data_IF_211235973985
#
_entry.id   IF_211235973985
#
_cell.length_a   1.000
_cell.length_b   1.000
_cell.length_c   1.000
_cell.angle_alpha   90.00
_cell.angle_beta   90.00
_cell.angle_gamma   90.00
#
_symmetry.space_group_name_H-M   'P 1'
#
loop_
_entity.id
_entity.type
_entity.pdbx_description
1 polymer ?
#
# COMPACT_ATOMS: atom_id res chain seq x y z
N UNK A 1 -3.00 -12.67 -11.38
CA UNK A 1 -1.46 -12.29 -11.61
C UNK A 1 -0.64 -12.72 -10.59
N UNK A 2 0.15 -13.82 -10.84
CA UNK A 2 1.40 -13.68 -10.20
C UNK A 2 2.53 -13.17 -10.39
N UNK A 3 3.40 -12.14 -9.39
CA UNK A 3 4.19 -11.75 -9.37
C UNK A 3 5.63 -12.55 -8.79
N UNK A 4 6.48 -12.41 -9.54
CA UNK A 4 8.01 -13.63 -9.52
C UNK A 4 8.94 -12.52 -9.08
N UNK A 5 9.47 -11.62 -9.95
CA UNK A 5 10.48 -10.82 -9.26
C UNK A 5 10.44 -9.54 -8.55
N UNK A 6 11.65 -8.99 -8.01
CA UNK A 6 11.30 -8.14 -6.72
C UNK A 6 11.23 -6.37 -7.38
N UNK A 7 11.74 -6.31 -8.65
CA UNK A 7 11.39 -5.26 -9.60
C UNK A 7 9.65 -5.11 -9.40
N UNK A 8 8.86 -6.61 -10.00
CA UNK A 8 7.56 -6.87 -10.26
C UNK A 8 7.24 -6.29 -9.04
N UNK A 9 7.48 -6.85 -8.13
CA UNK A 9 6.61 -6.68 -6.51
C UNK A 9 6.44 -4.83 -6.26
N UNK A 10 7.93 -4.31 -6.27
CA UNK A 10 7.98 -2.69 -6.40
C UNK A 10 7.33 -2.20 -7.14
N UNK A 11 7.54 -2.38 -8.41
CA UNK A 11 6.47 -1.45 -9.17
C UNK A 11 4.94 -1.82 -8.90
N UNK A 12 4.61 -2.85 -8.43
CA UNK A 12 3.02 -3.08 -8.30
C UNK A 12 3.08 -2.56 -6.54
N UNK A 13 4.01 -2.07 -5.90
CA UNK A 13 3.85 -1.62 -4.62
C UNK A 13 3.46 -0.04 -5.12
N UNK A 14 4.61 0.79 -5.92
CA UNK A 14 4.49 1.78 -6.32
C UNK A 14 3.37 2.12 -7.30
N UNK A 15 2.13 1.12 -7.93
CA UNK A 15 1.11 1.49 -8.59
C UNK A 15 0.23 1.65 -7.54
N UNK A 16 -0.11 0.70 -5.97
CA UNK A 16 -0.93 0.56 -5.49
C UNK A 16 -0.77 2.00 -4.25
N UNK A 17 0.11 2.03 -4.03
CA UNK A 17 0.21 3.25 -2.91
C UNK A 17 0.03 4.61 -4.13
N UNK A 18 0.25 4.89 -5.36
CA UNK A 18 -0.27 5.46 -5.61
C UNK A 18 -1.84 5.82 -6.22
N UNK A 19 -2.24 4.47 -6.41
CA UNK A 19 -3.93 4.26 -6.51
C UNK A 19 -4.69 4.75 -5.01
N UNK A 20 -3.87 3.85 -4.29
CA UNK A 20 -4.27 4.88 -2.93
C UNK A 20 -4.43 6.48 -2.35
N UNK A 21 -3.12 6.87 -2.66
CA UNK A 21 -2.82 8.44 -2.74
C UNK A 21 -4.08 9.13 -3.58
N UNK A 22 -4.43 8.47 -5.15
CA UNK A 22 -5.11 9.30 -5.58
C UNK A 22 -6.49 9.02 -5.22
N UNK A 23 -7.13 7.90 -4.66
CA UNK A 23 -8.21 7.78 -3.94
C UNK A 23 -8.41 8.56 -2.53
N UNK A 24 -7.74 8.80 -1.87
CA UNK A 24 -7.61 9.97 -1.04
C UNK A 24 -7.63 11.67 -1.08
N UNK A 25 -6.83 11.58 -1.84
CA UNK A 25 -7.16 12.74 -2.71
C UNK A 25 -8.38 13.53 -3.32
N UNK A 26 -9.17 12.31 -3.77
CA UNK A 26 -10.85 12.56 -4.00
C UNK A 26 -11.61 12.42 -3.14
N UNK A 27 -11.02 12.16 -2.30
CA UNK A 27 -12.06 11.80 -0.84
C UNK A 27 -12.09 13.27 -0.33
N UNK A 28 -11.08 13.77 -0.39
CA UNK A 28 -10.09 15.33 0.53
C UNK A 28 -11.05 15.98 0.14
N UNK A 29 -11.37 16.07 -1.41
CA UNK A 29 -12.14 17.09 -2.42
C UNK A 29 -13.39 17.06 -2.12
N UNK A 30 -13.82 15.97 -1.50
CA UNK A 30 -15.63 15.01 -2.25
C UNK A 30 -16.23 15.86 -0.53
N UNK A 31 -15.41 15.25 0.91
CA UNK A 31 -15.51 15.59 1.93
C UNK A 31 -14.83 16.64 2.99
N UNK A 32 -15.24 17.56 2.98
CA UNK A 32 -14.56 19.11 3.83
C UNK A 32 -14.62 18.09 5.61
N UNK A 33 -15.47 17.84 5.88
CA UNK A 33 -15.38 16.87 7.35
C UNK A 33 -14.19 15.97 7.79
N UNK A 34 -13.82 15.35 6.40
CA UNK A 34 -12.95 14.22 6.50
C UNK A 34 -11.41 14.87 5.69
N UNK A 35 -11.18 15.90 5.44
CA UNK A 35 -10.42 16.53 4.22
C UNK A 35 -8.87 16.30 4.97
N UNK A 36 -8.16 16.72 5.68
CA UNK A 36 -7.28 17.10 7.11
C UNK A 36 -7.23 15.50 6.68
N UNK A 37 -7.59 14.73 7.52
CA UNK A 37 -7.53 13.06 7.11
C UNK A 37 -6.97 12.50 6.27
N UNK A 38 -7.73 12.55 5.34
CA UNK A 38 -7.50 12.09 3.59
C UNK A 38 -6.09 12.82 3.18
N UNK A 39 -5.65 14.07 3.20
CA UNK A 39 -4.64 14.59 2.50
C UNK A 39 -3.47 14.19 3.61
N UNK A 40 -3.63 13.85 4.62
CA UNK A 40 -2.54 13.02 5.41
C UNK A 40 -1.95 11.53 5.21
N UNK A 41 -3.45 10.70 4.67
CA UNK A 41 -3.13 9.85 4.44
C UNK A 41 -2.60 9.21 2.85
N UNK A 42 -2.98 10.17 1.82
CA UNK A 42 -2.62 10.50 0.70
C UNK A 42 -1.02 10.71 0.65
N UNK A 43 -0.62 11.62 1.81
CA UNK A 43 0.78 12.01 1.98
C UNK A 43 1.49 10.86 2.34
N UNK A 44 0.73 10.29 2.95
CA UNK A 44 1.63 9.12 3.76
C UNK A 44 1.72 7.66 2.54
N UNK A 45 1.49 7.51 1.55
CA UNK A 45 1.10 6.40 0.67
C UNK A 45 2.33 7.28 -0.12
N UNK A 46 2.11 8.48 -0.75
CA UNK A 46 3.31 9.12 -1.74
C UNK A 46 4.71 8.93 -0.83
N UNK A 47 4.82 8.82 0.48
CA UNK A 47 6.43 8.51 1.09
C UNK A 47 6.64 7.08 0.95
N UNK A 48 5.86 6.26 1.72
CA UNK A 48 6.18 5.02 1.31
C UNK A 48 6.65 4.63 -0.03
N UNK A 49 5.72 4.77 -1.33
CA UNK A 49 5.99 4.69 -2.35
C UNK A 49 7.86 5.10 -2.30
N UNK A 50 8.27 6.34 -2.50
CA UNK A 50 9.47 6.67 -2.58
C UNK A 50 10.50 5.86 -1.46
N UNK A 51 9.88 5.44 -0.42
CA UNK A 51 10.58 4.56 0.16
C UNK A 51 10.92 3.54 0.02
N UNK A 52 10.14 2.77 -0.56
CA UNK A 52 9.81 1.25 -1.17
C UNK A 52 11.04 1.50 -2.68
N UNK A 53 10.87 2.19 -3.25
CA UNK A 53 11.71 2.38 -4.25
C UNK A 53 13.07 2.71 -3.86
N UNK A 54 13.47 3.63 -2.76
CA UNK A 54 14.74 4.09 -2.13
C UNK A 54 15.78 2.60 -1.61
N UNK A 55 14.43 1.93 -0.49
CA UNK A 55 15.45 0.56 -0.40
C UNK A 55 15.52 -0.49 -1.46
N UNK A 56 14.82 -0.46 -2.57
CA UNK A 56 14.98 -1.73 -3.67
C UNK A 56 16.35 -1.37 -4.38
N UNK A 57 16.73 0.03 -4.37
CA UNK A 57 17.44 0.55 -5.16
C UNK A 57 18.94 0.39 -4.58
N UNK A 58 19.00 0.88 -3.31
CA UNK A 58 19.83 0.60 -2.49
C UNK A 58 20.52 -1.12 -1.75
N UNK A 59 19.52 -1.89 -1.91
CA UNK A 59 19.60 -3.33 -1.41
C UNK A 59 20.09 -4.18 -3.13
N UNK A 60 19.55 -3.77 -3.95
CA UNK A 60 19.77 -4.77 -5.13
C UNK A 60 21.12 -4.10 -5.51
N UNK A 61 21.66 -5.47 -5.92
CA UNK A 61 23.45 -5.04 -6.51
C UNK A 61 23.70 -6.29 -7.95
N UNK A 62 22.66 -7.00 -7.18
CA UNK A 62 22.68 -8.27 -9.04
C UNK A 62 20.94 -8.77 -9.28
N UNK A 63 21.16 -9.06 -10.60
CA UNK A 63 19.80 -9.58 -10.91
C UNK A 63 19.57 -10.68 -10.15
N UNK A 64 20.19 -11.73 -9.43
CA UNK A 64 20.26 -13.18 -9.01
C UNK A 64 19.50 -12.73 -8.05
N UNK A 65 19.56 -11.80 -7.07
CA UNK A 65 19.03 -11.27 -5.95
C UNK A 65 17.04 -11.08 -5.96
N UNK A 66 17.38 -10.95 -7.25
CA UNK A 66 15.75 -10.53 -7.42
C UNK A 66 14.77 -11.60 -8.46
N UNK A 67 15.12 -12.12 -8.43
CA UNK A 67 14.35 -12.99 -9.39
C UNK A 67 13.50 -14.17 -9.15
N UNK A 68 13.90 -14.77 -7.56
CA UNK A 68 13.08 -15.49 -6.84
C UNK A 68 12.38 -15.28 -5.47
N UNK A 69 12.16 -13.98 -4.94
CA UNK A 69 11.93 -13.02 -3.76
C UNK A 69 10.64 -13.05 -3.43
N UNK A 70 9.76 -13.16 -4.20
CA UNK A 70 8.26 -13.23 -4.45
C UNK A 70 7.34 -14.36 -5.07
N UNK A 71 8.24 -15.39 -5.86
CA UNK A 71 7.51 -16.90 -6.08
C UNK A 71 5.99 -17.50 -5.63
N UNK A 72 4.76 -16.95 -6.03
CA UNK A 72 3.43 -17.36 -5.79
C UNK A 72 3.07 -15.93 -5.11
N UNK A 73 3.66 -14.79 -5.49
CA UNK A 73 2.81 -13.87 -4.53
C UNK A 73 1.55 -13.62 -5.67
N UNK A 74 0.44 -13.79 -5.17
CA UNK A 74 -0.75 -13.34 -5.88
C UNK A 74 -1.28 -12.17 -5.52
N UNK A 75 -1.72 -11.60 -6.61
CA UNK A 75 -1.90 -9.53 -6.93
C UNK A 75 -3.32 -9.60 -6.66
N UNK A 76 -4.02 -10.56 -7.10
CA UNK A 76 -5.64 -10.58 -7.92
C UNK A 76 -6.48 -9.73 -6.35
N UNK A 77 -6.19 -10.06 -5.36
CA UNK A 77 -6.75 -10.09 -3.86
C UNK A 77 -6.60 -8.56 -3.56
N UNK A 78 -5.32 -7.69 -3.89
CA UNK A 78 -5.09 -6.57 -3.59
C UNK A 78 -5.10 -5.84 -4.41
N UNK A 79 -5.98 -5.96 -5.55
CA UNK A 79 -5.98 -4.90 -6.36
C UNK A 79 -7.26 -4.36 -6.19
N UNK A 80 -7.33 -2.78 -6.06
CA UNK A 80 -8.07 -1.94 -5.29
C UNK A 80 -9.23 -0.80 -6.80
N UNK A 81 -10.00 -2.49 -6.77
CA UNK A 81 -11.25 -1.95 -8.32
C UNK A 81 -12.04 -1.22 -7.45
N UNK A 82 -12.30 -1.02 -5.93
CA UNK A 82 -12.95 -0.22 -4.85
C UNK A 82 -12.76 1.24 -4.89
N UNK A 83 -11.46 1.37 -5.85
CA UNK A 83 -11.16 3.15 -5.67
C UNK A 83 -11.78 4.03 -5.97
N UNK A 84 -12.87 4.08 -6.54
CA UNK A 84 -14.24 4.51 -7.15
C UNK A 84 -14.99 5.30 -6.19
N UNK A 85 -15.00 6.82 -6.87
CA UNK A 85 -15.43 8.11 -5.57
C UNK A 85 -17.45 7.81 -6.09
N UNK A 86 -18.03 6.62 -5.52
CA UNK A 86 -19.54 7.21 -6.22
C UNK A 86 -19.90 8.11 -5.03
N UNK A 87 -21.67 8.41 -5.63
CA UNK A 87 -22.51 9.02 -4.31
C UNK A 87 -22.37 8.58 -3.26
N UNK A 88 -21.89 8.71 -2.05
CA UNK A 88 -21.91 7.55 -1.34
C UNK A 88 -21.83 8.55 0.29
N UNK A 89 -22.19 8.03 1.34
CA UNK A 89 -21.80 9.17 2.68
C UNK A 89 -20.43 9.37 2.68
N UNK A 90 -20.43 9.90 3.67
CA UNK A 90 -18.99 10.11 4.57
C UNK A 90 -18.67 8.53 5.16
N UNK A 91 -19.80 7.96 5.61
CA UNK A 91 -19.35 6.78 6.70
C UNK A 91 -18.40 5.51 5.36
N UNK A 92 -19.75 5.88 4.46
CA UNK A 92 -19.56 4.52 3.38
C UNK A 92 -18.51 4.42 2.74
N UNK A 93 -17.73 6.11 2.41
CA UNK A 93 -16.47 6.37 2.10
C UNK A 93 -14.97 5.66 3.14
N UNK A 94 -15.34 6.13 4.44
CA UNK A 94 -14.68 5.87 5.46
C UNK A 94 -14.70 4.38 5.72
N UNK A 95 -15.61 3.62 5.38
CA UNK A 95 -15.75 1.80 5.08
C UNK A 95 -15.03 1.46 3.82
N UNK A 96 -15.38 1.83 2.76
CA UNK A 96 -14.32 1.67 1.77
C UNK A 96 -12.68 2.12 1.89
N UNK A 97 -12.60 3.06 2.53
CA UNK A 97 -11.01 3.16 2.27
C UNK A 97 -10.52 2.21 3.88
N UNK A 98 -11.28 1.91 4.72
CA UNK A 98 -10.81 0.96 5.75
C UNK A 98 -10.35 -0.60 4.81
N UNK A 99 -11.55 -0.99 4.01
CA UNK A 99 -11.49 -1.75 2.91
C UNK A 99 -9.56 -1.64 1.82
N UNK A 100 -9.57 -0.54 1.64
CA UNK A 100 -8.37 -0.63 0.93
C UNK A 100 -7.23 -0.46 1.64
N UNK A 101 -7.33 -0.02 2.75
CA UNK A 101 -5.69 -0.13 4.03
C UNK A 101 -6.45 -1.68 4.43
N UNK A 102 -6.76 -2.32 4.68
CA UNK A 102 -6.83 -3.99 4.79
C UNK A 102 -5.84 -4.63 3.82
N UNK A 103 -6.77 -4.45 2.76
CA UNK A 103 -5.92 -5.10 1.63
C UNK A 103 -4.41 -5.06 1.30
N UNK A 104 -3.91 -3.35 1.15
CA UNK A 104 -2.70 -3.06 1.34
C UNK A 104 -1.57 -3.10 2.74
N UNK A 105 -2.52 -3.44 3.34
CA UNK A 105 -1.52 -4.19 4.77
C UNK A 105 -1.33 -5.35 4.80
N UNK A 106 -2.28 -6.29 4.30
CA UNK A 106 -2.32 -7.48 3.75
C UNK A 106 -1.18 -8.02 2.85
N UNK A 107 -0.99 -7.30 1.74
CA UNK A 107 -0.11 -7.17 0.53
C UNK A 107 1.39 -7.02 1.42
N UNK A 108 1.51 -5.77 2.14
CA UNK A 108 3.01 -5.51 3.16
C UNK A 108 3.46 -6.35 3.88
N UNK A 109 2.29 -7.06 4.36
CA UNK A 109 2.98 -8.44 5.73
C UNK A 109 3.21 -9.55 4.74
N UNK A 110 2.66 -10.13 3.81
CA UNK A 110 2.75 -11.37 3.01
C UNK A 110 4.11 -11.17 2.20
N UNK A 111 3.93 -9.25 1.32
CA UNK A 111 5.88 -9.29 0.85
C UNK A 111 6.82 -9.56 1.63
N UNK A 112 6.72 -8.80 3.05
CA UNK A 112 7.29 -9.00 3.81
C UNK A 112 7.67 -10.54 4.02
N UNK A 113 6.74 -10.86 4.43
CA UNK A 113 7.26 -12.56 4.82
C UNK A 113 7.91 -13.25 4.05
N UNK A 114 7.75 -13.10 2.40
CA UNK A 114 8.05 -13.96 1.53
C UNK A 114 9.58 -13.46 0.97
N UNK A 115 9.77 -12.32 1.23
CA UNK A 115 11.15 -11.77 0.76
C UNK A 115 12.05 -12.03 1.99
N UNK A 116 11.92 -12.40 3.52
CA UNK A 116 13.23 -12.49 4.65
C UNK A 116 14.36 -13.21 4.23
N UNK A 117 14.23 -13.93 3.27
CA UNK A 117 15.02 -14.92 3.04
C UNK A 117 16.48 -14.45 2.43
N UNK A 118 16.04 -13.68 1.44
CA UNK A 118 16.45 -13.07 0.19
C UNK A 118 17.44 -11.65 0.35
N UNK A 119 16.25 -10.62 0.67
CA UNK A 119 16.73 -9.58 0.91
C UNK A 119 16.49 -8.64 2.70
N UNK A 120 17.47 -8.59 3.39
CA UNK A 120 16.98 -8.05 4.69
C UNK A 120 16.29 -6.93 5.00
N UNK A 121 16.42 -6.07 3.99
CA UNK A 121 16.03 -4.55 4.25
C UNK A 121 14.78 -4.37 3.70
N UNK A 122 14.60 -4.91 2.22
CA UNK A 122 12.77 -4.61 1.85
C UNK A 122 11.87 -5.17 2.49
N UNK A 123 12.15 -6.53 3.44
CA UNK A 123 10.95 -7.20 4.62
C UNK A 123 10.58 -6.45 5.63
N UNK A 124 11.81 -5.49 5.82
CA UNK A 124 12.09 -4.80 6.93
C UNK A 124 11.28 -3.34 6.75
N UNK A 125 11.41 -2.76 5.25
CA UNK A 125 10.52 -1.70 5.26
C UNK A 125 9.28 -2.22 5.49
N UNK A 126 8.67 -2.90 4.66
CA UNK A 126 7.55 -3.89 3.89
C UNK A 126 6.68 -3.77 5.89
N UNK A 127 7.25 -4.68 6.15
CA UNK A 127 6.78 -4.76 7.98
C UNK A 127 6.11 -3.64 8.60
N UNK A 128 7.14 -2.65 8.52
CA UNK A 128 7.14 -1.50 9.17
C UNK A 128 6.33 -0.56 8.87
N UNK A 129 6.13 -0.62 7.00
CA UNK A 129 4.78 -0.04 6.19
C UNK A 129 3.57 -0.59 6.81
N UNK A 130 3.19 -1.88 6.66
CA UNK A 130 2.27 -2.54 6.94
C UNK A 130 1.47 -2.30 8.65
N UNK A 131 3.11 -2.21 9.67
CA UNK A 131 2.24 -2.06 10.84
C UNK A 131 1.74 -0.74 11.06
N UNK A 132 2.12 0.32 10.44
CA UNK A 132 1.55 1.86 10.38
C UNK A 132 0.16 1.71 9.78
N UNK A 133 -0.22 0.78 9.08
CA UNK A 133 -1.56 0.68 8.80
C UNK A 133 -2.39 0.85 9.29
N UNK A 134 -1.97 0.02 10.67
CA UNK A 134 -3.01 0.51 11.79
C UNK A 134 -3.35 1.63 12.29
N UNK A 135 -2.45 2.47 12.17
CA UNK A 135 -3.18 3.59 12.61
C UNK A 135 -3.68 4.55 11.06
N UNK A 136 -3.47 4.16 9.89
CA UNK A 136 -4.79 4.27 9.23
C UNK A 136 -5.85 3.96 9.34
N UNK A 137 -5.88 2.92 9.98
CA UNK A 137 -7.32 2.33 10.02
C UNK A 137 -8.22 2.82 11.55
N UNK A 138 -7.44 3.30 12.44
CA UNK A 138 -7.89 4.01 13.53
C UNK A 138 -8.23 5.35 12.92
N UNK A 139 -7.71 5.97 12.23
CA UNK A 139 -7.82 7.56 11.68
C UNK A 139 -9.37 7.59 11.36
N UNK A 140 -9.40 6.18 10.49
CA UNK A 140 -10.34 6.08 9.43
C UNK A 140 -11.93 5.79 10.40
N UNK A 141 -11.69 5.12 11.54
CA UNK A 141 -12.23 4.30 12.06
C UNK A 141 -13.14 6.07 12.68
N UNK A 142 -12.58 6.75 13.39
CA UNK A 142 -13.15 8.20 13.66
C UNK A 142 -14.05 8.70 12.76
N UNK A 143 -14.14 8.64 11.74
CA UNK A 143 -14.88 9.22 10.57
C UNK A 143 -15.99 8.72 10.37
N UNK A 144 -16.32 7.19 10.58
CA UNK A 144 -17.45 6.51 10.46
C UNK A 144 -18.60 6.83 11.42
#
# INVERSE_FOLDING_TARGET
>A
MQLTTASEVIRFVGELEDTAAKFYEKLAKKYLKGEETFLSLAKENRKNKVLVQRVYNEVVTDALETGFSFEGLNIDEHILEGAVVEEASLSDAAQRALDIEEKIQKFYLNAAKMSKSLLADIPRAFERIGKKRDKHKEKLKSLL
#
